data_IF_538301756978
#
_entry.id   IF_538301756978
#
_cell.length_a   1.000
_cell.length_b   1.000
_cell.length_c   1.000
_cell.angle_alpha   90.00
_cell.angle_beta   90.00
_cell.angle_gamma   90.00
#
_symmetry.space_group_name_H-M   'P 1'
#
loop_
_entity.id
_entity.type
_entity.pdbx_description
1 polymer ?
#
# COMPACT_ATOMS: atom_id res chain seq x y z
N UNK A 1 8.66 -4.79 -9.32
CA UNK A 1 9.07 -5.58 -8.36
C UNK A 1 9.99 -5.75 -7.84
N UNK A 2 10.58 -5.99 -6.65
CA UNK A 2 12.03 -6.79 -6.48
C UNK A 2 12.45 -8.29 -6.67
N UNK A 3 10.79 -8.65 -6.76
CA UNK A 3 11.63 -10.56 -7.38
C UNK A 3 12.51 -10.24 -9.04
N UNK A 4 12.01 -9.22 -9.84
CA UNK A 4 12.40 -8.67 -10.87
C UNK A 4 13.80 -8.14 -11.25
N UNK A 5 14.26 -7.78 -10.09
CA UNK A 5 15.41 -6.34 -10.70
C UNK A 5 16.71 -6.98 -9.55
N UNK A 6 17.62 -7.46 -10.12
CA UNK A 6 19.07 -7.34 -9.41
C UNK A 6 19.43 -6.82 -8.32
N UNK A 7 19.74 -6.78 -7.37
CA UNK A 7 20.09 -5.74 -6.46
C UNK A 7 21.52 -4.57 -6.74
N UNK A 8 22.30 -4.99 -7.96
CA UNK A 8 23.41 -3.97 -8.44
C UNK A 8 22.15 -2.87 -9.57
N UNK A 9 21.41 -3.56 -10.05
CA UNK A 9 19.96 -2.21 -10.34
C UNK A 9 19.92 -0.89 -9.76
N UNK A 10 19.82 -1.34 -8.48
CA UNK A 10 19.62 -0.03 -7.60
C UNK A 10 20.34 0.75 -6.79
N UNK A 11 21.98 0.73 -7.64
CA UNK A 11 22.83 1.08 -6.34
C UNK A 11 22.32 2.86 -6.74
N UNK A 12 22.37 3.52 -6.04
CA UNK A 12 22.93 4.79 -6.03
C UNK A 12 21.45 5.57 -5.52
N UNK A 13 19.87 4.52 -5.94
CA UNK A 13 18.33 4.70 -5.88
C UNK A 13 17.81 4.37 -4.21
N UNK A 14 16.88 4.99 -3.80
CA UNK A 14 16.23 5.72 -2.43
C UNK A 14 15.19 4.15 -2.72
N UNK A 15 15.57 3.00 -1.39
CA UNK A 15 14.19 2.04 -1.62
C UNK A 15 13.61 2.11 -0.70
N UNK A 16 12.40 2.11 -0.50
CA UNK A 16 11.40 2.06 0.63
C UNK A 16 10.79 0.52 1.02
N UNK A 17 10.92 -0.25 1.89
CA UNK A 17 10.07 -1.16 2.70
C UNK A 17 8.98 -0.68 3.23
N UNK A 18 8.13 -1.90 3.78
CA UNK A 18 7.06 -1.42 4.68
C UNK A 18 7.20 -1.15 6.23
N UNK A 19 8.35 -2.02 6.65
CA UNK A 19 9.18 -1.28 7.77
C UNK A 19 9.52 -0.03 7.83
N UNK A 20 9.36 0.95 6.44
CA UNK A 20 10.26 2.39 6.70
C UNK A 20 9.25 2.70 6.71
N UNK A 21 7.63 2.83 6.56
CA UNK A 21 6.51 3.64 6.33
C UNK A 21 6.47 3.91 8.03
N UNK A 22 6.49 3.77 9.09
CA UNK A 22 6.53 3.97 10.37
C UNK A 22 7.37 5.09 10.80
N UNK A 23 6.74 6.12 11.72
CA UNK A 23 7.43 7.22 12.33
C UNK A 23 8.37 6.65 13.49
N UNK A 24 8.84 5.98 14.59
CA UNK A 24 8.70 5.14 15.62
C UNK A 24 7.53 4.12 15.91
N UNK A 25 6.69 5.08 16.83
CA UNK A 25 5.61 3.77 17.06
C UNK A 25 4.32 4.79 16.21
N UNK A 26 4.62 5.76 15.11
CA UNK A 26 2.99 6.28 14.56
C UNK A 26 2.87 5.56 13.36
N UNK A 27 2.18 4.45 13.28
CA UNK A 27 1.59 4.08 11.94
C UNK A 27 1.52 5.14 10.67
N UNK A 28 1.89 4.87 9.44
CA UNK A 28 1.49 5.41 8.30
C UNK A 28 -0.30 5.30 8.10
N UNK A 29 -0.44 6.24 7.32
CA UNK A 29 -2.46 6.07 7.26
C UNK A 29 -2.84 5.15 6.71
N UNK A 30 -2.27 4.57 5.77
CA UNK A 30 -2.13 3.23 4.99
C UNK A 30 -2.49 2.04 5.72
N UNK A 31 -1.35 1.74 6.90
CA UNK A 31 -1.08 0.76 7.85
C UNK A 31 -2.17 0.63 8.75
N UNK A 32 -2.56 2.14 8.99
CA UNK A 32 -3.71 2.61 10.08
C UNK A 32 -5.02 2.50 9.36
N UNK A 33 -5.34 2.46 8.22
CA UNK A 33 -6.54 2.25 7.98
C UNK A 33 -7.05 0.78 7.24
N UNK A 34 -5.76 0.14 7.28
CA UNK A 34 -5.91 -1.41 6.43
C UNK A 34 -5.66 -2.24 7.66
N UNK A 35 -5.85 -2.01 9.22
CA UNK A 35 -6.07 -2.42 10.18
C UNK A 35 -7.52 -1.96 10.39
N UNK A 36 -8.34 -1.07 10.51
CA UNK A 36 -8.96 -0.23 11.10
C UNK A 36 -10.24 -1.18 10.04
N UNK A 37 -9.97 -1.44 8.46
CA UNK A 37 -10.68 -1.90 7.68
C UNK A 37 -11.05 -3.16 7.51
N UNK A 38 -10.30 -4.08 8.21
CA UNK A 38 -10.07 -5.31 8.56
C UNK A 38 -9.53 -5.79 6.58
N UNK A 39 -8.76 -5.18 6.54
CA UNK A 39 -7.95 -5.23 4.77
C UNK A 39 -6.84 -6.70 5.31
N UNK A 40 -6.71 -6.85 6.39
CA UNK A 40 -5.67 -7.93 6.94
C UNK A 40 -6.47 -9.18 7.29
N UNK A 41 -5.52 -10.50 6.87
CA UNK A 41 -6.27 -12.14 7.39
C UNK A 41 -4.98 -12.49 7.03
N UNK A 42 -4.48 -13.37 6.57
CA UNK A 42 -3.10 -14.03 6.63
C UNK A 42 -1.80 -12.99 6.42
N UNK A 43 -2.05 -11.65 6.02
CA UNK A 43 -0.87 -10.44 5.67
C UNK A 43 0.26 -10.73 4.69
N UNK A 44 0.32 -12.31 4.20
CA UNK A 44 1.29 -12.01 3.47
C UNK A 44 1.16 -10.98 2.30
N UNK A 45 0.08 -10.81 1.77
CA UNK A 45 -0.25 -10.04 0.50
C UNK A 45 0.18 -8.06 1.01
N UNK A 46 0.29 -7.86 2.21
CA UNK A 46 0.03 -6.58 2.96
C UNK A 46 0.88 -5.67 2.70
N UNK A 47 2.34 -6.34 3.04
CA UNK A 47 3.72 -5.43 2.59
C UNK A 47 3.45 -4.25 1.12
N UNK A 48 3.03 -5.61 -0.09
CA UNK A 48 3.31 -5.10 -1.46
C UNK A 48 1.70 -4.17 -1.73
N UNK A 49 0.69 -4.70 -0.90
CA UNK A 49 -0.28 -4.10 -1.03
C UNK A 49 -0.05 -2.46 -0.40
N UNK A 50 -0.17 -2.23 0.98
CA UNK A 50 0.42 -0.92 1.32
C UNK A 50 1.56 0.04 0.42
N UNK A 51 2.80 -0.89 0.02
CA UNK A 51 3.68 -0.19 -0.53
C UNK A 51 3.30 0.37 -2.83
N UNK A 52 2.52 -0.20 -2.78
CA UNK A 52 2.02 -0.30 -4.22
C UNK A 52 1.00 0.86 -4.07
N UNK A 53 0.13 0.93 -2.93
CA UNK A 53 -1.24 1.99 -3.07
C UNK A 53 -0.24 3.23 -1.97
N UNK A 54 0.83 3.52 -1.86
CA UNK A 54 1.85 4.24 -0.99
C UNK A 54 2.28 4.71 -2.52
N UNK A 55 2.79 4.46 -3.40
CA UNK A 55 3.28 4.88 -4.37
C UNK A 55 2.24 5.14 -5.16
N UNK A 56 0.99 5.04 -5.26
CA UNK A 56 -0.26 5.16 -6.48
C UNK A 56 -0.47 7.03 -5.33
N UNK A 57 -0.77 7.12 -3.89
CA UNK A 57 -1.23 8.08 -3.36
C UNK A 57 -0.11 8.97 -3.27
N UNK A 58 1.14 8.99 -3.64
CA UNK A 58 2.30 9.81 -3.47
C UNK A 58 2.23 10.70 -4.59
N UNK A 59 2.01 9.89 -5.82
CA UNK A 59 1.86 10.51 -7.54
C UNK A 59 0.63 11.15 -7.78
N UNK A 60 -0.28 10.64 -7.01
CA UNK A 60 -1.63 10.95 -7.77
C UNK A 60 -2.59 11.00 -6.04
N UNK A 61 -2.51 12.36 -5.10
CA UNK A 61 -3.34 12.71 -4.34
C UNK A 61 -4.79 12.05 -4.06
N UNK A 62 -5.43 12.49 -5.09
CA UNK A 62 -6.78 12.20 -5.36
C UNK A 62 -7.21 11.05 -6.45
N UNK A 63 -7.00 9.99 -6.34
CA UNK A 63 -6.92 8.59 -7.12
C UNK A 63 -8.56 8.08 -7.31
N UNK A 64 -9.40 8.30 -7.73
CA UNK A 64 -10.54 7.53 -7.69
C UNK A 64 -10.92 6.22 -7.76
N UNK A 65 -11.76 5.68 -7.31
CA UNK A 65 -12.11 3.88 -7.20
C UNK A 65 -11.32 3.26 -8.13
N UNK A 66 -11.46 3.42 -8.92
CA UNK A 66 -11.44 3.03 -10.55
C UNK A 66 -9.40 2.68 -10.29
N UNK A 67 -8.58 3.89 -10.38
CA UNK A 67 -7.54 3.95 -10.24
C UNK A 67 -6.80 3.23 -8.89
N UNK A 68 -7.35 3.29 -7.74
CA UNK A 68 -6.77 2.28 -6.94
C UNK A 68 -6.96 0.83 -7.17
N UNK A 69 -8.31 0.42 -7.80
CA UNK A 69 -8.23 -1.07 -8.10
C UNK A 69 -7.14 -1.22 -9.45
N UNK A 70 -7.09 -0.31 -10.05
CA UNK A 70 -5.93 -0.96 -10.88
C UNK A 70 -4.36 -0.92 -10.96
N UNK A 71 -4.34 0.17 -9.64
CA UNK A 71 -3.23 0.19 -8.81
C UNK A 71 -2.31 -1.26 -8.33
N UNK A 72 -3.78 -1.81 -7.69
CA UNK A 72 -3.73 -2.63 -6.82
C UNK A 72 -3.41 -4.75 -7.38
N UNK A 73 -4.13 -3.95 -8.76
CA UNK A 73 -4.43 -5.11 -9.32
C UNK A 73 -2.88 -6.05 -9.71
N UNK A 74 -1.80 -6.11 -9.67
CA UNK A 74 -0.52 -6.61 -9.83
C UNK A 74 -0.10 -7.03 -8.17
N UNK A 75 -0.78 -6.84 -7.35
CA UNK A 75 -0.59 -7.45 -5.84
C UNK A 75 -1.43 -8.74 -5.75
N UNK A 76 -1.97 -9.82 -5.63
CA UNK A 76 -2.43 -10.88 -5.63
C UNK A 76 -2.61 -11.10 -4.01
N UNK A 77 -4.34 -10.85 -3.72
CA UNK A 77 -4.66 -11.66 -2.58
C UNK A 77 -5.48 -12.63 -2.33
N UNK A 78 -5.50 -14.00 -1.85
CA UNK A 78 -6.03 -14.71 -1.76
C UNK A 78 -7.09 -15.01 -0.53
N UNK A 79 -7.00 -14.17 0.39
CA UNK A 79 -7.80 -14.15 1.80
C UNK A 79 -9.11 -13.27 1.37
N UNK A 80 -8.82 -11.92 1.11
CA UNK A 80 -10.00 -10.43 1.45
C UNK A 80 -10.93 -10.49 0.45
N UNK A 81 -10.78 -11.10 -0.74
CA UNK A 81 -11.51 -10.36 -1.77
C UNK A 81 -11.33 -9.37 -2.58
N UNK A 82 -10.17 -8.07 -1.88
CA UNK A 82 -9.97 -7.48 -2.81
C UNK A 82 -11.07 -5.93 -2.00
N UNK A 83 -12.02 -6.41 -1.54
CA UNK A 83 -13.26 -5.03 -0.93
C UNK A 83 -12.27 -4.16 -0.06
N UNK A 84 -12.06 -4.90 1.03
CA UNK A 84 -11.46 -4.05 1.84
C UNK A 84 -10.31 -3.50 2.04
N UNK A 85 -9.58 -4.16 1.30
CA UNK A 85 -8.27 -3.42 1.12
C UNK A 85 -8.35 -1.81 -0.17
N UNK A 86 -9.38 -1.90 -1.10
CA UNK A 86 -9.71 -0.88 -1.71
C UNK A 86 -10.44 0.56 -0.50
N UNK A 87 -11.24 -0.07 0.60
CA UNK A 87 -11.94 0.44 1.25
C UNK A 87 -10.71 1.42 2.07
N UNK A 88 -9.64 0.61 2.46
CA UNK A 88 -8.97 1.06 2.82
C UNK A 88 -8.09 1.86 2.27
N UNK A 89 -7.42 1.79 1.09
CA UNK A 89 -6.94 3.03 0.93
C UNK A 89 -7.54 4.14 0.34
N UNK A 90 -9.06 3.64 -0.03
CA UNK A 90 -9.86 5.20 0.43
C UNK A 90 -10.04 5.66 1.11
N UNK A 91 -9.84 5.21 2.42
CA UNK A 91 -9.78 5.59 3.99
C UNK A 91 -8.62 6.52 4.14
N UNK A 92 -7.28 5.81 3.33
CA UNK A 92 -5.97 6.26 3.91
C UNK A 92 -5.86 7.71 3.06
N UNK A 93 -6.28 7.94 1.56
CA UNK A 93 -6.22 9.19 0.73
C UNK A 93 -7.39 10.55 1.83
N UNK A 94 -8.53 9.89 2.54
CA UNK A 94 -9.24 10.78 2.58
C UNK A 94 -8.66 11.16 4.14
N UNK A 95 -7.96 10.90 4.88
CA UNK A 95 -7.17 11.21 5.92
C UNK A 95 -5.92 11.63 5.55
N UNK A 96 -5.23 11.97 4.48
CA UNK A 96 -4.26 12.76 4.13
C UNK A 96 -5.03 14.84 3.80
N UNK A 97 -6.17 14.53 3.88
CA UNK A 97 -6.90 15.57 3.21
C UNK A 97 -7.06 16.49 4.60
N UNK A 98 -6.73 16.72 6.01
CA UNK A 98 -6.95 16.91 7.21
C UNK A 98 -5.36 17.46 7.63
#
# INVERSE_FOLDING_TARGET
RSCLVLAPEVEGHEVVTVEGLKEGERLHPLQKAFIEKGAVQCGFCTSGMILTAKALLDREPRPDRQRIIRAISSNICRCTGYKKIVEAVEAARDLQEG
#
